data_IF_581368167133
#
_entry.id   IF_581368167133
#
_cell.length_a   1.000
_cell.length_b   1.000
_cell.length_c   1.000
_cell.angle_alpha   90.00
_cell.angle_beta   90.00
_cell.angle_gamma   90.00
#
_symmetry.space_group_name_H-M   'P 1'
#
loop_
_entity.id
_entity.type
_entity.pdbx_description
1 polymer ?
#
# COMPACT_ATOMS: atom_id res chain seq x y z
N UNK A 1 -27.56 -34.94 -74.43
CA UNK A 1 -25.96 -34.10 -74.01
C UNK A 1 -26.30 -32.69 -74.62
N UNK A 2 -26.25 -31.71 -73.47
CA UNK A 2 -25.65 -32.03 -72.12
C UNK A 2 -26.38 -31.03 -71.27
N UNK A 3 -26.58 -31.33 -69.74
CA UNK A 3 -27.72 -30.73 -68.87
C UNK A 3 -26.64 -29.61 -68.06
N UNK A 4 -27.25 -28.19 -67.99
CA UNK A 4 -26.03 -27.69 -67.72
C UNK A 4 -26.74 -27.10 -66.03
N UNK A 5 -26.80 -27.61 -64.76
CA UNK A 5 -27.10 -27.74 -63.33
C UNK A 5 -26.12 -26.50 -62.84
N UNK A 6 -26.34 -25.22 -62.37
CA UNK A 6 -26.09 -23.97 -62.00
C UNK A 6 -26.18 -24.30 -60.51
N UNK A 7 -25.31 -24.67 -60.11
CA UNK A 7 -25.06 -25.05 -58.33
C UNK A 7 -24.55 -23.16 -57.74
N UNK A 8 -25.53 -22.47 -57.22
CA UNK A 8 -25.30 -21.77 -56.03
C UNK A 8 -24.40 -22.34 -54.86
N UNK A 9 -23.12 -21.35 -55.16
CA UNK A 9 -22.56 -21.48 -53.96
C UNK A 9 -22.49 -20.38 -52.90
N UNK A 10 -23.22 -21.17 -51.73
CA UNK A 10 -23.29 -20.14 -50.45
C UNK A 10 -22.12 -20.04 -49.80
N UNK A 11 -21.24 -19.23 -49.85
CA UNK A 11 -20.30 -18.90 -49.10
C UNK A 11 -20.84 -18.79 -48.00
N UNK A 12 -20.76 -19.73 -46.83
CA UNK A 12 -21.15 -18.98 -45.38
C UNK A 12 -19.75 -18.97 -45.14
N UNK A 13 -19.89 -17.86 -44.80
CA UNK A 13 -18.10 -16.94 -44.50
C UNK A 13 -18.70 -16.92 -42.79
N UNK A 14 -17.48 -17.98 -42.54
CA UNK A 14 -17.53 -18.63 -41.11
C UNK A 14 -16.62 -17.65 -40.57
N UNK A 15 -17.17 -16.39 -39.50
CA UNK A 15 -16.64 -15.69 -38.73
C UNK A 15 -15.94 -16.75 -37.77
N UNK A 16 -14.62 -16.71 -37.82
CA UNK A 16 -13.75 -17.23 -36.33
C UNK A 16 -14.13 -15.64 -36.25
N UNK A 17 -14.80 -15.60 -35.12
CA UNK A 17 -14.62 -15.04 -33.91
C UNK A 17 -13.49 -14.84 -33.14
N UNK A 18 -12.67 -13.96 -34.05
CA UNK A 18 -10.84 -14.02 -32.71
C UNK A 18 -11.37 -13.26 -31.22
N UNK A 19 -11.60 -14.82 -30.78
CA UNK A 19 -11.46 -14.35 -29.40
C UNK A 19 -10.04 -13.48 -29.01
N UNK A 20 -10.44 -11.78 -29.11
CA UNK A 20 -9.99 -10.96 -28.28
C UNK A 20 -9.64 -11.41 -26.81
N UNK A 21 -8.56 -11.56 -26.62
CA UNK A 21 -7.97 -11.91 -25.18
C UNK A 21 -8.68 -11.63 -24.42
N UNK A 22 -9.86 -11.37 -23.80
CA UNK A 22 -10.44 -10.61 -22.61
C UNK A 22 -9.52 -10.61 -21.49
N UNK A 23 -9.09 -9.34 -21.22
CA UNK A 23 -8.01 -8.73 -20.38
C UNK A 23 -8.63 -7.82 -19.12
N UNK A 24 -9.02 -8.03 -17.94
CA UNK A 24 -9.87 -7.65 -16.72
C UNK A 24 -8.54 -6.01 -16.80
N UNK A 25 -8.83 -5.25 -16.36
CA UNK A 25 -8.19 -3.56 -16.36
C UNK A 25 -8.37 -3.23 -14.98
N UNK A 26 -7.26 -4.17 -14.55
CA UNK A 26 -7.16 -4.20 -13.02
C UNK A 26 -5.45 -3.65 -12.30
N UNK A 27 -5.47 -2.97 -11.68
CA UNK A 27 -4.18 -2.87 -10.87
C UNK A 27 -4.11 -3.15 -9.52
N UNK A 28 -3.49 -4.26 -9.65
CA UNK A 28 -3.26 -5.61 -8.46
C UNK A 28 -2.56 -5.07 -7.45
N UNK A 29 -1.66 -3.67 -7.11
CA UNK A 29 -1.07 -3.42 -6.85
C UNK A 29 -1.38 -3.35 -5.08
N UNK A 30 -0.87 -3.65 -3.95
CA UNK A 30 -1.63 -3.64 -2.41
C UNK A 30 -2.14 -1.46 -2.37
N UNK A 31 -3.11 -1.36 -2.18
CA UNK A 31 -3.34 -0.21 -1.53
C UNK A 31 -3.75 -0.08 -0.31
N UNK A 32 -3.17 1.23 0.51
CA UNK A 32 -2.75 1.47 1.73
C UNK A 32 -3.94 2.52 1.64
N UNK A 33 -4.75 2.97 2.87
CA UNK A 33 -5.56 3.95 2.90
C UNK A 33 -5.77 4.45 4.18
N UNK A 34 -6.07 6.02 4.68
CA UNK A 34 -5.85 6.21 6.16
C UNK A 34 -7.00 6.24 6.27
N UNK A 35 -7.58 5.62 7.79
CA UNK A 35 -8.83 5.52 8.40
C UNK A 35 -10.03 7.04 8.01
N UNK A 36 -10.99 7.39 7.27
CA UNK A 36 -11.79 8.21 6.74
C UNK A 36 -11.36 8.36 5.56
N UNK A 37 -10.18 8.27 5.18
CA UNK A 37 -10.20 9.04 3.39
C UNK A 37 -10.43 8.12 2.58
N UNK A 38 -11.27 8.40 1.41
CA UNK A 38 -11.93 8.12 0.30
C UNK A 38 -10.86 7.40 -0.92
N UNK A 39 -11.41 6.11 -1.02
CA UNK A 39 -10.82 4.84 -1.39
C UNK A 39 -11.21 4.54 -3.38
N UNK A 40 -10.81 5.19 -4.32
CA UNK A 40 -11.14 4.24 -5.71
C UNK A 40 -10.47 2.58 -5.51
N UNK A 41 -11.32 1.74 -5.80
CA UNK A 41 -10.93 0.67 -6.11
C UNK A 41 -11.36 0.20 -7.70
N UNK A 42 -9.95 -0.06 -8.60
CA UNK A 42 -9.88 0.09 -10.04
C UNK A 42 -10.55 -1.10 -10.51
N UNK A 43 -11.39 -1.38 -11.41
CA UNK A 43 -11.96 -2.62 -11.91
C UNK A 43 -12.68 -2.22 -13.20
N UNK A 44 -12.23 -2.97 -14.73
CA UNK A 44 -13.31 -2.34 -15.71
C UNK A 44 -12.55 -3.77 -16.86
N UNK A 45 -13.53 -3.53 -17.87
CA UNK A 45 -13.05 -4.14 -19.11
C UNK A 45 -13.22 -3.76 -20.51
N UNK A 46 -12.85 -3.88 -21.54
CA UNK A 46 -12.87 -3.35 -22.73
C UNK A 46 -13.99 -4.01 -23.70
N UNK A 47 -14.96 -4.28 -23.30
CA UNK A 47 -15.76 -5.51 -24.05
C UNK A 47 -17.09 -5.15 -23.49
N UNK A 48 -18.06 -5.92 -23.79
CA UNK A 48 -19.22 -6.10 -22.98
C UNK A 48 -18.82 -7.20 -22.41
N UNK A 49 -19.67 -6.76 -21.09
CA UNK A 49 -19.99 -7.43 -19.84
C UNK A 49 -21.29 -6.94 -19.38
N UNK A 50 -22.29 -8.05 -18.26
CA UNK A 50 -23.38 -8.33 -17.97
C UNK A 50 -23.50 -7.86 -16.62
N UNK A 51 -22.40 -7.98 -15.62
CA UNK A 51 -22.27 -7.73 -14.52
C UNK A 51 -21.01 -7.68 -13.97
N UNK A 52 -21.09 -7.10 -12.76
CA UNK A 52 -20.02 -6.97 -11.95
C UNK A 52 -19.99 -7.02 -10.34
N UNK A 53 -19.21 -8.36 -9.52
CA UNK A 53 -19.23 -8.24 -8.27
C UNK A 53 -18.02 -7.63 -7.71
N UNK A 54 -17.86 -6.88 -6.53
CA UNK A 54 -17.09 -6.74 -5.34
C UNK A 54 -17.56 -7.95 -4.44
N UNK A 55 -16.24 -8.47 -3.99
CA UNK A 55 -15.87 -9.39 -2.69
C UNK A 55 -14.99 -9.21 -1.78
N UNK A 56 -15.39 -8.75 -0.72
CA UNK A 56 -14.65 -9.03 0.71
C UNK A 56 -14.03 -10.10 0.63
N UNK A 57 -13.25 -10.43 1.60
CA UNK A 57 -12.82 -11.72 2.72
C UNK A 57 -13.45 -12.19 3.38
N UNK A 58 -14.33 -11.06 4.32
CA UNK A 58 -14.77 -10.74 5.18
C UNK A 58 -16.43 -11.24 4.66
N UNK A 59 -16.78 -11.45 3.90
CA UNK A 59 -17.81 -12.32 3.37
C UNK A 59 -19.00 -11.29 2.56
N UNK A 60 -18.50 -9.74 2.97
CA UNK A 60 -19.19 -9.00 2.38
C UNK A 60 -19.38 -8.69 0.62
N UNK A 61 -20.52 -8.73 0.14
CA UNK A 61 -20.64 -8.58 -1.33
C UNK A 61 -21.37 -7.41 -2.00
N UNK A 62 -20.71 -6.76 -3.47
CA UNK A 62 -21.18 -5.66 -3.70
C UNK A 62 -21.17 -5.70 -5.03
N UNK A 63 -22.46 -5.50 -5.36
CA UNK A 63 -22.83 -5.73 -6.92
C UNK A 63 -22.56 -4.41 -7.41
N UNK A 64 -21.52 -3.54 -8.17
CA UNK A 64 -21.00 -2.61 -8.55
C UNK A 64 -22.24 -1.93 -9.05
N UNK A 65 -23.45 -1.98 -9.66
CA UNK A 65 -24.31 -1.49 -10.17
C UNK A 65 -25.30 -0.85 -9.44
N UNK A 66 -25.44 -1.84 -8.17
CA UNK A 66 -26.08 -1.40 -6.81
C UNK A 66 -25.36 -0.40 -6.27
N UNK A 67 -24.30 -0.89 -5.93
CA UNK A 67 -23.05 0.79 -5.41
C UNK A 67 -23.54 1.95 -6.66
N UNK A 68 -23.37 1.76 -7.68
CA UNK A 68 -23.44 3.62 -8.60
C UNK A 68 -24.84 3.73 -8.65
N UNK A 69 -25.84 3.29 -8.18
CA UNK A 69 -27.56 3.52 -8.32
C UNK A 69 -27.73 3.87 -6.22
N UNK A 70 -26.53 4.01 -5.52
CA UNK A 70 -26.50 4.42 -4.10
C UNK A 70 -27.18 3.76 -3.41
N UNK A 71 -27.67 2.63 -3.57
CA UNK A 71 -28.09 1.45 -2.45
C UNK A 71 -27.06 0.92 -1.30
N UNK A 72 -25.61 1.16 -1.48
CA UNK A 72 -25.04 0.75 -0.28
C UNK A 72 -24.22 2.19 0.42
N UNK A 73 -25.10 2.84 1.66
CA UNK A 73 -24.24 3.70 1.68
C UNK A 73 -22.35 3.74 2.20
N UNK A 74 -22.21 4.79 2.31
CA UNK A 74 -20.51 5.15 2.28
C UNK A 74 -20.41 4.25 1.24
N UNK A 75 -20.95 3.88 -0.24
CA UNK A 75 -19.94 3.49 -1.46
C UNK A 75 -20.59 4.35 -2.47
N UNK A 76 -20.36 4.74 -3.26
CA UNK A 76 -20.37 5.26 -4.62
C UNK A 76 -19.83 4.59 -6.04
N UNK A 77 -20.25 5.16 -7.03
CA UNK A 77 -19.51 5.34 -8.43
C UNK A 77 -18.76 5.89 -8.55
N UNK A 78 -16.64 5.82 -8.87
CA UNK A 78 -15.81 6.17 -9.53
C UNK A 78 -16.63 7.65 -10.70
N UNK A 79 -15.96 8.48 -10.25
CA UNK A 79 -16.04 9.90 -11.41
C UNK A 79 -15.71 9.44 -12.81
N UNK A 80 -14.53 8.91 -13.22
CA UNK A 80 -14.27 8.32 -14.34
C UNK A 80 -14.57 6.72 -14.59
N UNK A 81 -15.31 6.08 -15.25
CA UNK A 81 -15.78 5.04 -15.74
C UNK A 81 -15.11 4.55 -16.69
N UNK A 82 -14.17 5.03 -18.05
CA UNK A 82 -13.52 4.87 -19.04
C UNK A 82 -12.54 4.10 -18.13
N UNK A 83 -12.69 2.18 -18.70
CA UNK A 83 -12.15 1.40 -18.25
C UNK A 83 -12.06 0.91 -16.89
N UNK A 84 -12.78 1.77 -16.19
CA UNK A 84 -13.09 1.37 -14.76
C UNK A 84 -14.96 1.42 -14.54
N UNK A 85 -15.58 0.64 -15.41
CA UNK A 85 -17.10 0.28 -15.56
C UNK A 85 -17.46 -0.39 -14.08
N UNK A 86 -16.41 -1.51 -13.52
CA UNK A 86 -16.79 -2.10 -12.51
C UNK A 86 -16.16 -1.43 -11.28
N UNK A 87 -15.27 -0.37 -11.36
CA UNK A 87 -14.63 -0.06 -10.05
C UNK A 87 -16.03 0.83 -8.90
N UNK A 88 -15.27 0.31 -8.08
CA UNK A 88 -16.31 1.49 -6.90
C UNK A 88 -15.38 2.33 -5.74
N UNK A 89 -15.85 3.36 -5.18
CA UNK A 89 -15.32 3.71 -4.16
C UNK A 89 -16.12 4.03 -3.08
N UNK A 90 -14.87 3.49 -2.16
CA UNK A 90 -15.13 3.85 -0.48
C UNK A 90 -15.30 5.17 -0.28
N UNK A 91 -16.58 5.66 0.73
CA UNK A 91 -16.57 7.21 0.77
C UNK A 91 -15.06 7.47 2.32
N UNK A 92 -15.72 6.90 2.92
CA UNK A 92 -14.10 6.85 4.21
C UNK A 92 -13.84 5.58 4.22
N UNK A 93 -12.56 5.09 4.07
CA UNK A 93 -12.27 3.86 4.65
C UNK A 93 -12.12 3.38 6.31
N UNK A 94 -12.44 2.62 6.54
CA UNK A 94 -12.32 1.72 7.84
C UNK A 94 -11.46 0.61 8.15
N UNK A 95 -10.87 0.16 9.13
CA UNK A 95 -10.75 -1.28 9.38
C UNK A 95 -11.15 -2.20 8.78
N UNK A 96 -12.15 -2.28 8.91
CA UNK A 96 -13.13 -3.58 8.56
C UNK A 96 -12.86 -3.72 6.78
N UNK A 97 -12.29 -2.33 6.31
CA UNK A 97 -11.97 -2.62 4.96
C UNK A 97 -10.66 -2.98 4.19
N UNK A 98 -9.69 -3.62 5.41
CA UNK A 98 -8.38 -4.11 5.09
C UNK A 98 -9.17 -5.46 4.67
N UNK A 99 -8.03 -6.13 4.34
CA UNK A 99 -7.66 -7.64 3.30
C UNK A 99 -8.12 -7.48 2.27
N UNK A 100 -8.44 -8.67 1.32
CA UNK A 100 -8.65 -8.70 0.02
C UNK A 100 -10.11 -8.76 -0.67
N UNK A 101 -10.13 -7.63 -1.37
CA UNK A 101 -11.13 -7.47 -2.19
C UNK A 101 -10.91 -8.14 -3.63
N UNK A 102 -11.73 -8.93 -4.11
CA UNK A 102 -11.78 -9.43 -5.15
C UNK A 102 -12.82 -8.82 -6.17
N UNK A 103 -12.71 -7.97 -7.36
CA UNK A 103 -13.37 -7.53 -8.29
C UNK A 103 -13.86 -9.00 -9.18
N UNK A 104 -15.01 -9.32 -9.42
CA UNK A 104 -15.00 -10.29 -10.51
C UNK A 104 -16.37 -9.67 -11.42
N UNK A 105 -15.59 -9.94 -13.21
CA UNK A 105 -16.34 -9.17 -13.97
C UNK A 105 -17.05 -10.66 -15.10
N UNK A 106 -18.43 -10.28 -14.90
CA UNK A 106 -19.15 -11.91 -15.57
C UNK A 106 -19.23 -10.60 -17.16
N UNK A 107 -18.60 -11.80 -18.16
CA UNK A 107 -18.45 -10.88 -19.55
C UNK A 107 -20.14 -11.42 -19.87
N UNK A 108 -20.16 -10.86 -21.54
CA UNK A 108 -21.61 -11.14 -21.92
C UNK A 108 -21.77 -12.90 -22.59
N UNK A 109 -20.55 -13.30 -22.97
CA UNK A 109 -20.64 -14.67 -23.60
C UNK A 109 -20.38 -15.85 -22.68
N UNK A 110 -20.34 -15.19 -20.94
CA UNK A 110 -20.71 -16.19 -19.61
C UNK A 110 -18.90 -16.67 -19.72
N UNK A 111 -17.92 -15.72 -19.85
CA UNK A 111 -16.57 -15.90 -19.14
C UNK A 111 -16.86 -15.30 -17.90
N UNK A 112 -16.01 -16.04 -16.88
CA UNK A 112 -15.61 -14.86 -15.34
C UNK A 112 -14.12 -14.30 -15.53
N UNK A 113 -13.98 -12.78 -15.12
CA UNK A 113 -12.53 -12.34 -15.41
C UNK A 113 -12.92 -12.11 -13.52
N UNK A 114 -11.35 -12.08 -13.08
CA UNK A 114 -11.27 -11.87 -11.96
C UNK A 114 -9.77 -10.98 -11.38
N UNK A 115 -9.75 -10.42 -10.65
CA UNK A 115 -8.69 -9.78 -10.06
C UNK A 115 -8.75 -9.48 -8.53
N UNK A 116 -7.72 -9.53 -7.58
CA UNK A 116 -7.32 -9.36 -6.17
C UNK A 116 -6.50 -8.28 -5.83
N UNK A 117 -7.36 -6.93 -5.28
CA UNK A 117 -7.07 -5.71 -4.52
C UNK A 117 -6.58 -6.40 -2.82
N UNK A 118 -5.79 -5.88 -2.29
CA UNK A 118 -5.60 -6.03 -1.30
C UNK A 118 -5.27 -4.76 -0.57
N UNK A 119 -6.24 -4.50 0.58
CA UNK A 119 -6.46 -3.66 1.15
C UNK A 119 -5.99 -3.20 2.51
N UNK A 120 -4.65 -1.97 2.82
CA UNK A 120 -4.24 -2.09 4.67
C UNK A 120 -4.67 -0.61 4.89
N UNK A 121 -5.76 -0.62 5.54
CA UNK A 121 -6.09 0.47 6.35
C UNK A 121 -4.68 0.39 7.82
N UNK A 122 -3.94 1.69 8.05
CA UNK A 122 -3.77 1.79 9.24
C UNK A 122 -4.56 2.07 10.09
N UNK A 123 -4.02 1.75 11.54
CA UNK A 123 -4.53 2.10 12.86
C UNK A 123 -4.41 2.87 13.30
N UNK A 124 -5.42 3.86 14.14
CA UNK A 124 -5.11 4.97 14.67
C UNK A 124 -3.83 4.64 15.96
N UNK A 125 -2.58 5.38 16.09
CA UNK A 125 -2.48 6.36 15.48
C UNK A 125 -1.77 7.05 14.13
N UNK A 126 -1.37 5.55 13.46
CA UNK A 126 -0.75 5.61 12.08
C UNK A 126 -1.55 6.35 11.05
N UNK A 127 -0.60 7.27 10.09
CA UNK A 127 -0.92 7.46 8.89
C UNK A 127 -0.44 7.25 7.69
N UNK A 128 -0.71 6.93 6.68
CA UNK A 128 -0.06 6.47 5.36
C UNK A 128 1.08 7.55 5.13
N UNK A 129 2.38 7.25 5.21
CA UNK A 129 3.59 7.93 4.07
C UNK A 129 4.13 7.02 3.54
N UNK A 130 4.11 7.43 2.00
CA UNK A 130 4.27 6.41 0.74
C UNK A 130 3.50 5.37 0.86
N UNK A 131 4.15 3.93 1.15
CA UNK A 131 3.18 3.01 1.30
C UNK A 131 3.70 1.87 2.76
N UNK A 132 3.79 3.07 3.79
CA UNK A 132 3.87 2.65 4.99
C UNK A 132 3.13 3.49 5.86
N UNK A 133 2.72 2.75 7.14
CA UNK A 133 1.74 3.16 8.27
C UNK A 133 3.10 3.79 9.46
N UNK A 134 2.85 4.98 9.39
CA UNK A 134 3.50 5.99 10.25
C UNK A 134 3.04 6.23 11.15
N UNK A 135 3.70 6.77 12.43
CA UNK A 135 3.32 7.58 13.51
C UNK A 135 4.13 8.33 13.91
N UNK A 136 4.63 9.65 13.56
CA UNK A 136 5.28 10.87 14.38
C UNK A 136 5.07 11.60 15.43
N UNK A 137 5.67 10.91 16.75
CA UNK A 137 5.42 11.50 17.91
C UNK A 137 6.80 13.15 18.37
N UNK A 138 6.03 14.26 18.63
CA UNK A 138 6.69 14.74 18.94
C UNK A 138 7.29 15.14 20.20
N UNK A 139 7.62 13.82 21.22
CA UNK A 139 7.30 13.79 22.62
C UNK A 139 8.81 13.50 22.44
N UNK A 140 9.48 14.04 23.50
CA UNK A 140 11.32 13.81 23.76
C UNK A 140 11.31 12.48 24.62
N UNK A 141 12.04 11.70 23.94
CA UNK A 141 12.50 10.40 24.69
C UNK A 141 13.89 9.69 24.49
N UNK A 142 14.57 9.07 24.94
CA UNK A 142 15.69 8.57 24.65
C UNK A 142 15.33 7.31 23.45
N UNK A 143 15.99 6.58 22.79
CA UNK A 143 16.02 5.80 21.93
C UNK A 143 15.23 4.34 22.78
N UNK A 144 15.71 3.94 23.31
CA UNK A 144 14.99 2.92 24.52
C UNK A 144 13.60 2.90 24.90
N UNK A 145 13.57 4.39 25.22
CA UNK A 145 12.16 4.48 25.90
C UNK A 145 11.11 4.67 24.37
N UNK A 146 11.53 5.61 23.46
CA UNK A 146 11.07 5.43 22.25
C UNK A 146 10.48 4.54 21.71
N UNK A 147 11.30 3.01 21.92
CA UNK A 147 11.22 2.17 21.22
C UNK A 147 10.31 1.00 21.79
N UNK A 148 10.45 1.06 23.46
CA UNK A 148 9.30 0.60 23.96
C UNK A 148 8.09 1.29 24.38
N UNK A 149 7.68 2.40 23.36
CA UNK A 149 6.47 3.22 23.60
C UNK A 149 6.25 2.96 22.11
N UNK A 150 6.83 2.43 20.83
CA UNK A 150 6.00 2.47 19.79
C UNK A 150 5.82 0.55 19.90
N UNK A 151 6.69 0.11 20.99
CA UNK A 151 6.15 -1.57 21.12
C UNK A 151 5.15 -1.32 21.65
N UNK A 152 4.49 -0.61 22.62
CA UNK A 152 3.61 -0.78 23.68
C UNK A 152 2.29 -0.25 22.70
N UNK A 153 2.00 0.01 21.56
CA UNK A 153 1.05 0.61 20.33
C UNK A 153 0.70 -0.95 19.71
N UNK A 154 1.48 -1.64 19.81
CA UNK A 154 1.03 -3.32 19.30
C UNK A 154 -0.23 -4.42 19.39
N UNK A 155 -0.57 -4.36 19.04
CA UNK A 155 -2.06 -4.93 19.48
C UNK A 155 -2.39 -6.47 18.95
N UNK A 156 -3.82 -6.80 18.97
CA UNK A 156 -3.78 -8.16 18.74
C UNK A 156 -4.36 -8.69 17.48
N UNK A 157 -4.19 -6.79 16.86
CA UNK A 157 -4.13 -7.12 14.90
C UNK A 157 -2.79 -6.60 14.17
N UNK A 158 -2.00 -6.04 14.57
CA UNK A 158 -0.58 -5.69 14.18
C UNK A 158 0.14 -5.62 15.43
N UNK A 159 1.81 -5.41 14.84
CA UNK A 159 2.74 -5.18 15.47
C UNK A 159 2.77 -3.90 15.46
N UNK A 160 3.88 -3.05 16.26
CA UNK A 160 4.46 -1.51 15.96
C UNK A 160 5.94 -1.57 16.90
N UNK A 161 7.33 -1.09 15.86
CA UNK A 161 8.44 -0.83 16.68
C UNK A 161 9.30 0.39 15.56
N UNK A 162 9.91 1.68 16.41
CA UNK A 162 10.73 2.08 15.58
C UNK A 162 10.44 1.90 14.16
N UNK A 163 10.40 2.65 13.27
CA UNK A 163 10.51 2.70 11.42
C UNK A 163 11.59 2.04 11.63
N UNK A 164 11.49 1.31 10.37
CA UNK A 164 12.59 0.86 9.20
C UNK A 164 12.71 1.79 7.99
N UNK A 165 13.61 2.04 7.25
CA UNK A 165 13.65 2.88 6.49
C UNK A 165 14.53 2.30 5.07
N UNK A 166 13.95 1.03 4.27
CA UNK A 166 14.75 0.19 3.56
C UNK A 166 14.58 0.38 2.01
N UNK A 167 14.06 1.90 1.57
CA UNK A 167 13.97 1.66 0.31
C UNK A 167 14.06 3.71 0.37
N UNK A 168 14.73 4.07 -1.35
CA UNK A 168 15.09 5.31 -0.92
C UNK A 168 13.53 6.02 -1.27
N UNK A 169 12.71 5.72 -1.93
CA UNK A 169 11.50 5.56 -2.28
C UNK A 169 10.84 6.38 -0.61
N UNK A 170 10.72 5.20 0.46
CA UNK A 170 10.15 5.43 1.26
C UNK A 170 11.26 6.69 2.07
N UNK A 171 12.62 6.89 1.96
CA UNK A 171 12.83 7.90 2.45
C UNK A 171 12.47 8.94 2.16
N UNK A 172 12.15 9.06 0.71
CA UNK A 172 11.94 10.63 0.65
C UNK A 172 10.49 10.82 0.55
N UNK A 173 9.77 9.60 0.62
CA UNK A 173 8.50 9.74 1.40
C UNK A 173 8.30 10.41 2.56
N UNK A 174 9.35 9.72 3.57
CA UNK A 174 9.11 10.03 4.80
C UNK A 174 9.69 11.70 5.47
N UNK A 175 10.67 11.69 4.53
CA UNK A 175 11.95 13.38 4.60
C UNK A 175 10.58 14.23 4.19
N UNK A 176 10.32 13.86 3.04
CA UNK A 176 8.96 15.17 2.56
C UNK A 176 7.58 15.48 3.49
N UNK A 177 6.99 14.15 3.87
CA UNK A 177 6.13 14.17 4.91
C UNK A 177 6.68 15.47 6.30
N UNK A 178 8.11 15.01 7.09
CA UNK A 178 8.39 15.72 8.10
C UNK A 178 8.24 17.31 7.55
N UNK A 179 9.42 17.55 6.30
CA UNK A 179 9.15 18.87 5.84
C UNK A 179 7.92 19.62 6.03
N UNK A 180 6.83 18.68 5.97
CA UNK A 180 5.40 19.56 5.59
C UNK A 180 4.61 19.93 6.94
N UNK A 181 4.91 18.45 7.78
CA UNK A 181 4.06 18.46 8.80
C UNK A 181 4.78 19.01 10.14
N UNK A 182 5.95 19.05 10.18
CA UNK A 182 6.61 18.69 11.72
C UNK A 182 7.97 19.45 11.45
N UNK A 183 8.44 20.17 12.86
CA UNK A 183 9.36 21.55 12.94
C UNK A 183 10.70 21.24 13.69
N UNK A 184 9.97 19.65 14.39
CA UNK A 184 11.92 18.71 14.74
C UNK A 184 12.73 18.16 13.92
N UNK A 185 14.04 18.78 14.15
CA UNK A 185 15.53 18.81 12.93
C UNK A 185 15.84 17.32 12.95
N UNK A 186 15.48 16.35 13.69
CA UNK A 186 15.54 14.94 13.80
C UNK A 186 14.54 13.78 14.47
N UNK A 187 14.63 12.46 14.05
CA UNK A 187 14.01 12.03 14.79
C UNK A 187 14.49 10.10 14.79
N UNK A 188 14.11 9.62 15.73
CA UNK A 188 14.58 8.40 15.91
C UNK A 188 14.04 7.42 14.87
N UNK A 189 14.94 6.74 14.67
CA UNK A 189 14.25 5.48 13.84
C UNK A 189 14.68 4.09 14.12
N UNK A 190 14.55 3.12 13.90
CA UNK A 190 14.87 1.81 14.76
C UNK A 190 15.88 1.23 13.74
N UNK A 191 17.22 1.96 13.74
CA UNK A 191 18.66 1.09 13.19
C UNK A 191 19.46 1.53 14.96
N UNK A 192 19.98 0.15 15.14
CA UNK A 192 21.56 0.47 16.31
C UNK A 192 22.40 -0.58 15.51
N UNK A 193 23.68 -0.50 15.97
CA UNK A 193 24.79 -1.36 16.03
C UNK A 193 25.63 -1.58 17.35
N UNK A 194 24.12 -1.10 18.49
CA UNK A 194 24.20 -1.57 19.53
C UNK A 194 25.23 -2.82 20.93
N UNK A 195 25.15 -3.66 19.66
CA UNK A 195 25.38 -5.60 19.63
C UNK A 195 26.86 -5.42 18.89
N UNK A 196 27.28 -4.94 17.75
CA UNK A 196 28.59 -5.14 17.54
C UNK A 196 28.68 -3.82 16.79
N UNK A 197 30.02 -2.87 16.96
CA UNK A 197 30.25 -1.77 16.65
C UNK A 197 30.06 -1.92 14.97
N UNK A 198 29.56 -0.96 14.32
CA UNK A 198 29.68 -1.01 12.43
C UNK A 198 28.90 -2.19 12.24
N UNK A 199 28.35 -2.50 12.61
CA UNK A 199 27.39 -3.79 12.17
C UNK A 199 25.55 -3.33 12.57
N UNK A 200 24.99 -2.47 12.03
CA UNK A 200 23.97 -1.74 12.06
C UNK A 200 22.80 -2.38 11.37
N UNK A 201 21.64 -2.69 12.40
CA UNK A 201 20.50 -3.86 11.77
C UNK A 201 19.49 -2.94 12.59
N UNK A 202 18.29 -3.27 11.85
CA UNK A 202 17.09 -2.71 12.16
C UNK A 202 15.87 -3.49 13.33
N UNK A 203 15.50 -3.26 14.30
CA UNK A 203 14.74 -3.65 15.52
C UNK A 203 13.94 -4.90 14.43
N UNK A 204 13.43 -4.52 13.82
CA UNK A 204 12.40 -5.54 12.65
C UNK A 204 12.85 -6.49 11.82
N UNK A 205 14.13 -6.32 11.31
CA UNK A 205 15.45 -7.62 11.15
C UNK A 205 15.86 -6.94 9.88
N UNK A 206 16.99 -7.61 9.49
CA UNK A 206 17.94 -7.20 8.31
C UNK A 206 18.84 -6.51 8.81
N UNK A 207 19.73 -5.57 7.72
CA UNK A 207 20.38 -4.37 7.75
C UNK A 207 20.04 -3.14 7.14
N UNK A 208 21.11 -2.31 7.96
CA UNK A 208 20.98 -0.94 7.46
C UNK A 208 22.12 -1.01 6.49
N UNK A 209 21.31 -0.59 5.37
CA UNK A 209 22.87 -0.33 4.25
C UNK A 209 23.94 0.96 5.31
N UNK A 210 24.85 0.83 5.13
CA UNK A 210 25.75 1.55 5.53
C UNK A 210 26.71 2.80 4.98
N UNK A 211 25.96 3.39 3.74
CA UNK A 211 26.03 3.79 2.32
C UNK A 211 25.22 4.79 1.77
N UNK A 212 25.68 5.43 0.61
CA UNK A 212 24.76 6.73 0.30
C UNK A 212 23.66 5.47 -0.59
N UNK A 213 22.24 5.60 -0.35
CA UNK A 213 21.86 7.74 -0.55
C UNK A 213 21.57 7.50 0.74
N UNK A 214 21.56 6.80 2.22
CA UNK A 214 20.97 6.73 3.21
C UNK A 214 21.63 8.05 4.26
N UNK A 215 23.14 7.18 4.23
CA UNK A 215 23.77 8.03 4.99
C UNK A 215 24.31 9.16 4.87
N UNK A 216 24.64 10.01 5.67
CA UNK A 216 25.29 11.33 5.89
C UNK A 216 26.23 11.28 5.66
N UNK A 217 27.25 12.35 4.37
CA UNK A 217 28.56 11.83 4.32
C UNK A 217 29.64 11.86 5.16
N UNK A 218 30.15 10.66 5.69
CA UNK A 218 31.23 10.67 7.06
C UNK A 218 30.56 10.32 8.28
N UNK A 219 29.13 9.59 8.04
CA UNK A 219 28.58 8.84 9.14
C UNK A 219 28.38 7.34 8.36
N UNK A 220 28.12 6.47 9.47
CA UNK A 220 27.63 6.42 11.01
C UNK A 220 29.58 6.80 11.20
N UNK A 221 29.55 7.40 12.03
CA UNK A 221 30.72 7.86 12.69
C UNK A 221 31.33 6.28 13.39
N UNK A 222 32.99 6.10 13.31
CA UNK A 222 33.86 4.98 13.99
C UNK A 222 33.62 5.54 15.56
N UNK A 223 32.65 5.04 16.20
CA UNK A 223 32.74 5.56 17.49
C UNK A 223 31.53 4.77 18.22
N UNK A 224 31.86 3.84 19.19
CA UNK A 224 31.65 2.97 20.06
C UNK A 224 30.67 3.49 20.97
N UNK A 225 29.93 4.81 21.05
CA UNK A 225 29.21 5.41 21.72
C UNK A 225 27.73 6.10 20.93
N UNK A 226 27.84 6.02 19.82
CA UNK A 226 26.49 6.49 19.04
C UNK A 226 26.11 5.38 18.28
N UNK A 227 25.09 4.98 19.29
CA UNK A 227 24.86 3.76 18.44
C UNK A 227 23.41 3.40 18.60
N UNK A 228 22.52 4.53 17.83
CA UNK A 228 21.42 4.31 17.61
C UNK A 228 21.08 6.39 16.34
N UNK A 229 20.22 5.73 15.60
CA UNK A 229 19.81 5.52 14.17
C UNK A 229 18.74 6.75 14.38
N UNK A 230 19.11 7.83 13.99
CA UNK A 230 18.27 9.10 13.68
C UNK A 230 17.88 9.66 12.13
N UNK A 231 16.86 9.83 11.47
CA UNK A 231 16.57 10.56 10.49
C UNK A 231 16.84 12.35 10.32
N UNK A 232 17.58 13.36 9.85
CA UNK A 232 17.78 14.42 10.31
C UNK A 232 16.57 15.29 8.78
N UNK A 233 16.12 15.86 9.24
CA UNK A 233 14.92 16.56 8.48
C UNK A 233 15.81 17.57 7.99
N UNK A 234 16.62 18.06 7.91
CA UNK A 234 17.44 19.41 7.05
C UNK A 234 18.03 18.76 5.83
N UNK A 235 18.57 17.31 6.15
CA UNK A 235 19.24 17.13 5.11
C UNK A 235 18.75 15.82 4.09
N UNK A 236 18.02 15.15 5.07
CA UNK A 236 17.19 13.99 4.41
C UNK A 236 17.90 12.93 4.89
N UNK A 237 19.24 12.48 5.45
CA UNK A 237 20.23 11.25 5.55
C UNK A 237 19.95 11.12 7.20
N UNK A 238 20.34 9.72 7.54
CA UNK A 238 20.45 8.82 8.48
C UNK A 238 22.32 9.51 9.25
N UNK A 239 21.83 9.85 10.65
CA UNK A 239 22.91 9.97 11.20
C UNK A 239 22.92 8.88 12.59
N UNK A 240 24.06 8.90 13.01
CA UNK A 240 24.13 7.97 14.34
C UNK A 240 24.59 9.02 15.68
N UNK A 241 23.81 8.60 16.86
CA UNK A 241 23.70 9.29 17.93
C UNK A 241 23.22 8.71 19.31
N UNK A 242 24.43 9.04 20.40
CA UNK A 242 23.84 8.34 21.72
C UNK A 242 22.45 8.41 22.24
N UNK A 243 22.55 7.11 21.89
CA UNK A 243 20.67 6.14 22.81
C UNK A 243 20.82 6.99 23.61
N UNK A 244 21.22 7.97 24.71
CA UNK A 244 21.08 8.70 25.31
C UNK A 244 20.01 9.79 25.49
N UNK A 245 20.63 10.77 24.19
CA UNK A 245 20.02 11.73 23.59
C UNK A 245 18.29 11.69 23.62
N UNK A 246 17.26 12.98 24.07
CA UNK A 246 16.43 12.80 23.93
C UNK A 246 15.99 13.51 22.91
N UNK A 247 14.74 13.04 22.01
CA UNK A 247 14.11 13.73 20.95
C UNK A 247 12.75 13.26 20.14
N UNK A 248 12.43 13.75 19.23
CA UNK A 248 11.07 12.66 18.81
C UNK A 248 11.52 11.36 18.02
N UNK A 249 10.42 10.77 17.54
CA UNK A 249 10.62 9.71 16.93
C UNK A 249 9.33 9.42 15.88
N UNK A 250 10.12 7.79 15.26
CA UNK A 250 8.95 7.54 14.62
C UNK A 250 8.24 6.11 14.27
N UNK A 251 7.02 5.68 14.79
CA UNK A 251 6.52 4.52 14.99
C UNK A 251 6.52 3.85 13.88
N UNK A 252 6.36 2.68 13.77
CA UNK A 252 5.57 1.89 12.27
C UNK A 252 4.70 0.69 12.60
N UNK A 253 3.89 0.80 11.86
CA UNK A 253 3.23 -0.34 11.76
C UNK A 253 3.00 -1.27 11.05
N UNK A 254 3.23 -2.94 11.32
CA UNK A 254 3.16 -4.01 10.24
C UNK A 254 2.63 -5.11 10.86
N UNK A 255 1.78 -5.73 9.80
CA UNK A 255 1.16 -6.78 10.15
C UNK A 255 1.54 -8.19 10.80
N UNK A 256 0.56 -8.39 11.51
CA UNK A 256 1.07 -10.04 12.30
C UNK A 256 1.43 -11.12 10.73
N UNK A 257 2.59 -11.70 11.08
CA UNK A 257 2.77 -12.43 9.90
C UNK A 257 1.85 -13.83 10.65
N UNK A 258 0.99 -14.38 9.70
CA UNK A 258 0.02 -15.41 10.14
C UNK A 258 0.53 -16.72 9.30
#
# INVERSE_FOLDING_TARGET
MVNMSYALSIIVLSLVMASVNASLIFDAAEVKATPGESLTLSCGVKQEFSFCIWDHENGRSFQATAVHKGVHPGMRAPEDLTDNQCGIVIDSVSIEDSGEWTCRVFLADGRELRGIKTLAACHSPFVIVGNECLYFHEGYMNWNDAKDYCRSLSSSEYNSDLATVDSCEQLGDIHQHILLEYSPLWHWIGGTDSYEESDWHWLTGGTVPVSTPFWYPGHPLLNTTLNCLALQQYTGYFFDYSCTSHGPFICEEFSVAT
#
